data_IF_252411167562
#
_entry.id   IF_252411167562
#
_cell.length_a   1.000
_cell.length_b   1.000
_cell.length_c   1.000
_cell.angle_alpha   90.00
_cell.angle_beta   90.00
_cell.angle_gamma   90.00
#
_symmetry.space_group_name_H-M   'P 1'
#
loop_
_entity.id
_entity.type
_entity.pdbx_description
1 polymer ?
#
# COMPACT_ATOMS: atom_id res chain seq x y z
N UNK A 1 -11.71 5.21 -27.11
CA UNK A 1 -11.72 4.60 -25.34
C UNK A 1 -11.33 3.37 -25.80
N UNK A 2 -11.43 2.30 -26.46
CA UNK A 2 -11.10 1.08 -26.95
C UNK A 2 -9.40 1.50 -26.74
N UNK A 3 -8.75 2.36 -27.36
CA UNK A 3 -7.25 3.00 -27.76
C UNK A 3 -6.33 2.75 -26.54
N UNK A 4 -7.05 3.52 -25.86
CA UNK A 4 -6.73 3.96 -24.23
C UNK A 4 -6.83 2.96 -23.36
N UNK A 5 -8.01 2.33 -23.02
CA UNK A 5 -8.13 0.44 -22.30
C UNK A 5 -7.09 -0.06 -22.76
N UNK A 6 -6.51 -0.37 -24.11
CA UNK A 6 -5.95 -1.52 -24.80
C UNK A 6 -4.32 -0.71 -23.93
N UNK A 7 -4.05 0.36 -24.09
CA UNK A 7 -2.73 0.59 -23.62
C UNK A 7 -2.44 0.80 -22.03
N UNK A 8 -3.61 1.23 -20.96
CA UNK A 8 -3.40 1.19 -19.82
C UNK A 8 -3.63 -0.51 -19.45
N UNK A 9 -4.36 -1.49 -19.59
CA UNK A 9 -4.57 -2.85 -19.93
C UNK A 9 -3.40 -3.34 -19.91
N UNK A 10 -2.69 -3.18 -21.22
CA UNK A 10 -1.28 -3.55 -20.94
C UNK A 10 -0.21 -3.47 -20.42
N UNK A 11 -0.15 -1.94 -19.84
CA UNK A 11 0.82 -1.94 -19.44
C UNK A 11 0.48 -2.32 -18.00
N UNK A 12 -0.79 -2.36 -17.25
CA UNK A 12 -0.75 -2.99 -16.41
C UNK A 12 -0.40 -4.58 -15.84
N UNK A 13 -1.20 -4.93 -16.87
CA UNK A 13 -1.04 -6.33 -16.70
C UNK A 13 0.39 -6.95 -17.33
N UNK A 14 1.63 -6.10 -17.70
CA UNK A 14 2.60 -6.70 -18.47
C UNK A 14 3.25 -6.81 -16.87
N UNK A 15 3.50 -5.98 -16.15
CA UNK A 15 4.71 -6.03 -14.86
C UNK A 15 4.01 -7.07 -13.96
N UNK A 16 2.78 -7.20 -13.90
CA UNK A 16 1.89 -8.50 -13.02
C UNK A 16 2.23 -9.90 -13.60
N UNK A 17 2.10 -9.99 -15.51
CA UNK A 17 2.54 -11.25 -15.49
C UNK A 17 4.10 -11.51 -15.59
N UNK A 18 4.76 -10.29 -15.31
CA UNK A 18 6.54 -10.29 -15.14
C UNK A 18 6.51 -11.24 -13.84
N UNK A 19 6.07 -10.65 -12.59
CA UNK A 19 5.91 -10.80 -11.47
C UNK A 19 5.35 -12.38 -11.10
N UNK A 20 4.65 -12.62 -11.88
CA UNK A 20 4.20 -14.28 -12.08
C UNK A 20 5.58 -15.19 -12.16
N UNK A 21 5.84 -15.12 -13.81
CA UNK A 21 6.36 -15.83 -14.49
C UNK A 21 7.81 -15.57 -13.50
N UNK A 22 8.11 -15.07 -12.84
CA UNK A 22 9.17 -14.95 -11.91
C UNK A 22 8.99 -15.64 -10.62
N UNK A 23 7.70 -16.00 -10.44
CA UNK A 23 7.57 -17.16 -9.27
C UNK A 23 7.97 -17.99 -9.02
N UNK A 24 8.37 -18.60 -10.66
CA UNK A 24 8.93 -20.13 -11.19
C UNK A 24 10.27 -20.17 -11.04
N UNK A 25 10.98 -18.79 -11.15
CA UNK A 25 12.23 -18.76 -11.10
C UNK A 25 13.25 -18.54 -9.61
N UNK A 26 14.66 -19.05 -9.39
CA UNK A 26 14.85 -18.48 -8.42
C UNK A 26 15.99 -17.44 -8.65
N UNK A 27 16.40 -16.71 -7.45
CA UNK A 27 17.50 -15.62 -7.83
C UNK A 27 19.01 -15.81 -7.70
N UNK A 28 19.37 -16.38 -8.70
CA UNK A 28 21.21 -16.38 -9.50
C UNK A 28 21.87 -15.89 -8.23
N UNK A 29 23.12 -16.30 -8.04
CA UNK A 29 24.14 -16.18 -6.99
C UNK A 29 24.57 -14.86 -7.03
N UNK A 30 24.40 -14.26 -8.14
CA UNK A 30 25.08 -12.59 -9.42
C UNK A 30 23.64 -11.89 -8.41
N UNK A 31 22.83 -12.14 -8.17
CA UNK A 31 21.32 -11.32 -8.71
C UNK A 31 20.90 -11.23 -9.66
N UNK A 32 20.99 -12.24 -10.43
CA UNK A 32 20.40 -12.43 -11.78
C UNK A 32 19.22 -13.07 -11.36
N UNK A 33 18.12 -13.55 -12.70
CA UNK A 33 17.67 -14.79 -12.47
C UNK A 33 17.92 -15.70 -13.02
N UNK A 34 18.02 -16.98 -12.51
CA UNK A 34 18.16 -18.82 -12.78
C UNK A 34 16.81 -18.56 -13.88
N UNK A 35 17.41 -19.14 -14.76
CA UNK A 35 16.21 -19.59 -16.04
C UNK A 35 16.12 -20.47 -16.22
N UNK A 36 17.44 -21.18 -16.08
CA UNK A 36 17.64 -22.70 -16.33
C UNK A 36 16.80 -23.66 -15.23
N UNK A 37 16.17 -23.34 -14.47
CA UNK A 37 15.61 -24.17 -13.31
C UNK A 37 14.13 -23.56 -12.88
N UNK A 38 13.43 -24.06 -13.51
CA UNK A 38 11.66 -23.83 -12.97
C UNK A 38 11.51 -24.61 -11.88
N UNK A 39 11.06 -23.69 -10.71
CA UNK A 39 11.09 -24.41 -9.58
C UNK A 39 9.65 -23.78 -9.09
N UNK A 40 9.15 -25.21 -7.82
CA UNK A 40 7.96 -24.65 -7.28
C UNK A 40 8.25 -23.96 -5.72
N UNK A 41 9.59 -23.96 -5.59
CA UNK A 41 10.16 -23.63 -3.93
C UNK A 41 9.44 -21.90 -3.25
N UNK A 42 9.61 -21.30 -4.21
CA UNK A 42 9.27 -19.91 -4.29
C UNK A 42 7.75 -19.79 -3.43
N UNK A 43 7.00 -21.04 -3.99
CA UNK A 43 5.87 -21.07 -3.93
C UNK A 43 5.34 -21.34 -2.30
N UNK A 44 6.11 -22.53 -1.99
CA UNK A 44 6.34 -23.31 -0.54
C UNK A 44 7.13 -22.40 0.40
N UNK A 45 7.85 -21.50 -0.06
CA UNK A 45 8.42 -20.42 0.85
C UNK A 45 7.25 -19.58 1.63
N UNK A 46 6.64 -19.80 0.41
CA UNK A 46 5.75 -18.32 0.96
C UNK A 46 4.30 -18.77 1.91
N UNK A 47 4.35 -20.17 2.19
CA UNK A 47 3.74 -20.91 3.17
C UNK A 47 4.61 -20.78 4.77
N UNK A 48 5.94 -20.82 4.18
CA UNK A 48 6.56 -21.31 5.85
C UNK A 48 6.17 -19.94 6.58
N UNK A 49 6.02 -20.56 8.38
CA UNK A 49 5.22 -19.58 9.17
C UNK A 49 5.86 -18.53 9.12
N UNK A 50 7.00 -17.91 8.97
CA UNK A 50 7.71 -16.82 8.95
C UNK A 50 7.37 -15.54 8.02
N UNK A 51 6.99 -16.20 6.74
CA UNK A 51 6.44 -15.20 5.64
C UNK A 51 4.96 -15.09 5.74
N UNK A 52 4.34 -16.01 6.35
CA UNK A 52 2.89 -16.38 6.11
C UNK A 52 2.83 -15.16 8.11
N UNK A 53 3.67 -14.93 9.15
CA UNK A 53 3.28 -14.05 10.48
C UNK A 53 4.04 -12.54 9.38
N UNK A 54 4.64 -12.73 8.63
CA UNK A 54 4.82 -10.91 8.50
C UNK A 54 3.41 -10.59 7.95
N UNK A 55 3.17 -11.47 7.02
CA UNK A 55 2.02 -11.56 6.43
C UNK A 55 0.33 -10.80 7.22
N UNK A 56 0.16 -11.68 8.01
CA UNK A 56 -0.65 -11.37 9.29
C UNK A 56 -0.31 -10.54 10.11
N UNK A 57 0.97 -9.80 10.18
CA UNK A 57 1.33 -8.34 10.94
C UNK A 57 0.44 -7.11 10.50
N UNK A 58 0.99 -7.63 8.81
CA UNK A 58 0.74 -6.33 7.99
C UNK A 58 -0.77 -6.53 7.94
N UNK A 59 -1.58 -7.84 7.62
CA UNK A 59 -2.86 -7.56 7.58
C UNK A 59 -3.56 -6.91 8.71
N UNK A 60 -2.63 -7.23 10.15
CA UNK A 60 -3.72 -6.68 11.42
C UNK A 60 -3.40 -5.23 11.08
N UNK A 61 -2.22 -4.73 11.07
CA UNK A 61 -1.75 -3.68 10.63
C UNK A 61 -3.15 -2.44 10.06
N UNK A 62 -2.61 -3.25 8.67
CA UNK A 62 -3.58 -2.79 8.06
C UNK A 62 -5.13 -2.17 8.10
N UNK A 63 -5.66 -4.06 9.02
CA UNK A 63 -7.23 -3.90 9.26
C UNK A 63 -7.64 -2.96 10.44
N UNK A 64 -6.29 -2.83 11.60
CA UNK A 64 -7.02 -2.46 12.59
C UNK A 64 -6.70 -0.72 12.34
N UNK A 65 -5.65 -0.06 11.54
CA UNK A 65 -5.80 1.17 10.92
C UNK A 65 -6.48 1.80 10.12
N UNK A 66 -7.46 0.69 9.07
CA UNK A 66 -8.75 1.18 8.27
C UNK A 66 -9.88 1.44 9.32
N UNK A 67 -9.89 0.41 10.36
CA UNK A 67 -10.57 0.40 11.46
C UNK A 67 -10.68 1.77 12.12
N UNK A 68 -9.85 2.15 12.74
CA UNK A 68 -9.36 3.40 13.55
C UNK A 68 -9.64 4.51 12.62
N UNK A 69 -9.20 4.39 11.28
CA UNK A 69 -9.47 5.55 10.36
C UNK A 69 -11.06 5.62 10.14
N UNK A 70 -11.82 4.87 10.30
CA UNK A 70 -13.11 4.65 10.06
C UNK A 70 -14.07 5.16 11.23
N UNK A 71 -13.66 4.89 12.45
CA UNK A 71 -13.97 5.20 13.69
C UNK A 71 -13.60 6.98 14.25
N UNK A 72 -12.53 7.14 13.34
CA UNK A 72 -12.25 8.60 13.56
C UNK A 72 -12.57 9.52 12.27
N UNK A 73 -12.74 9.42 11.11
CA UNK A 73 -12.96 10.14 9.96
C UNK A 73 -14.26 10.15 9.66
N UNK A 74 -14.93 9.23 9.38
CA UNK A 74 -16.81 9.27 9.67
C UNK A 74 -17.49 10.27 10.57
N UNK A 75 -17.00 10.03 12.00
CA UNK A 75 -17.73 11.03 12.42
C UNK A 75 -16.93 12.61 12.47
N UNK A 76 -15.87 12.67 12.01
CA UNK A 76 -15.29 13.87 11.26
C UNK A 76 -15.97 14.31 10.32
N UNK A 77 -15.87 13.52 9.25
CA UNK A 77 -16.59 13.82 8.12
C UNK A 77 -18.76 14.62 8.18
N UNK A 78 -19.21 13.09 9.00
CA UNK A 78 -20.42 13.81 9.49
C UNK A 78 -20.62 15.36 9.77
N UNK A 79 -19.64 15.66 10.99
CA UNK A 79 -19.57 16.81 11.59
C UNK A 79 -19.30 18.27 10.58
N UNK A 80 -18.35 17.51 9.67
CA UNK A 80 -18.47 18.72 8.73
C UNK A 80 -19.92 18.78 7.49
N UNK A 81 -20.40 17.93 7.78
CA UNK A 81 -21.28 17.75 6.55
C UNK A 81 -22.75 18.38 6.85
N UNK A 82 -22.71 18.36 8.17
CA UNK A 82 -23.58 19.13 9.26
C UNK A 82 -23.22 20.52 9.80
N UNK A 83 -22.16 20.90 9.56
CA UNK A 83 -21.85 22.66 10.00
C UNK A 83 -22.26 23.36 8.82
N UNK A 84 -22.08 24.85 9.16
CA UNK A 84 -23.00 25.83 8.22
C UNK A 84 -21.76 25.95 7.00
N UNK A 85 -22.62 26.16 6.09
CA UNK A 85 -21.88 26.36 4.48
C UNK A 85 -20.74 27.32 4.24
N UNK A 86 -20.42 28.03 5.63
CA UNK A 86 -19.19 28.83 5.22
C UNK A 86 -17.95 28.38 5.92
N UNK A 87 -18.16 27.32 6.67
CA UNK A 87 -17.14 26.73 7.29
C UNK A 87 -17.14 25.59 6.90
N UNK A 88 -17.93 24.65 6.14
CA UNK A 88 -17.35 23.32 5.65
C UNK A 88 -16.62 23.85 4.68
N UNK A 89 -16.25 24.10 3.90
CA UNK A 89 -15.59 24.67 2.94
C UNK A 89 -13.91 24.85 3.92
N UNK A 90 -13.77 25.27 4.75
CA UNK A 90 -12.58 26.00 5.69
C UNK A 90 -12.27 24.30 6.66
N UNK A 91 -13.11 24.05 7.03
CA UNK A 91 -12.82 22.38 7.61
C UNK A 91 -12.58 21.08 6.77
N UNK A 92 -13.02 21.07 5.67
CA UNK A 92 -12.26 20.43 4.90
C UNK A 92 -10.96 20.89 3.78
N UNK A 93 -10.71 22.11 3.92
CA UNK A 93 -9.42 22.42 3.58
C UNK A 93 -8.57 22.14 4.42
N UNK A 94 -8.81 22.48 5.98
CA UNK A 94 -8.11 21.81 7.32
C UNK A 94 -7.41 20.53 7.08
N UNK A 95 -8.90 19.79 6.71
CA UNK A 95 -8.42 17.84 6.99
C UNK A 95 -7.49 17.95 5.76
N UNK A 96 -7.85 18.21 4.42
CA UNK A 96 -7.16 18.16 3.50
C UNK A 96 -5.27 18.63 3.77
N UNK A 97 -5.07 19.68 4.27
CA UNK A 97 -4.05 19.92 4.71
C UNK A 97 -2.87 18.96 4.91
N UNK A 98 -3.18 18.09 6.02
CA UNK A 98 -2.00 16.92 6.11
C UNK A 98 -1.49 15.75 4.97
N UNK A 99 -2.11 16.05 4.28
CA UNK A 99 -2.17 15.30 2.65
C UNK A 99 -1.09 15.24 1.90
N UNK A 100 -1.60 17.59 1.79
CA UNK A 100 -0.26 18.29 0.95
C UNK A 100 1.11 17.86 2.16
N UNK A 101 1.46 17.70 3.16
CA UNK A 101 2.80 17.13 3.30
C UNK A 101 3.76 15.98 2.66
N UNK A 102 4.95 16.02 2.75
CA UNK A 102 5.65 15.15 2.20
C UNK A 102 5.67 13.47 3.16
N UNK A 103 4.92 12.36 2.94
CA UNK A 103 5.33 11.78 3.85
C UNK A 103 6.72 11.11 4.14
N UNK A 104 7.70 11.16 3.43
CA UNK A 104 8.80 11.36 3.99
C UNK A 104 9.36 12.15 5.22
N UNK A 105 8.97 13.28 5.12
CA UNK A 105 9.10 14.06 6.01
C UNK A 105 8.23 14.18 7.57
N UNK A 106 6.78 13.98 7.30
CA UNK A 106 6.57 13.01 8.18
C UNK A 106 6.63 11.78 9.06
N UNK A 107 7.47 10.73 8.68
CA UNK A 107 8.30 9.41 9.00
C UNK A 107 9.48 9.96 9.63
N UNK A 108 10.12 10.86 8.79
CA UNK A 108 11.30 11.25 9.96
C UNK A 108 10.74 12.07 10.99
N UNK A 109 9.81 12.99 10.91
CA UNK A 109 9.35 13.78 12.48
C UNK A 109 8.78 13.10 13.14
N UNK A 110 8.45 11.62 12.71
CA UNK A 110 7.95 10.61 13.97
C UNK A 110 8.81 9.73 14.51
N UNK A 111 10.07 9.51 13.27
CA UNK A 111 11.55 8.85 13.95
C UNK A 111 12.19 9.82 15.17
N UNK A 112 12.35 11.27 14.83
CA UNK A 112 13.08 11.92 15.75
C UNK A 112 12.65 12.02 16.91
N UNK A 113 11.13 12.23 16.82
CA UNK A 113 9.97 12.53 17.94
C UNK A 113 10.06 11.08 19.06
N UNK A 114 10.00 9.78 18.44
CA UNK A 114 10.02 8.91 19.55
C UNK A 114 11.52 8.07 19.86
N UNK A 115 12.72 9.11 19.21
CA UNK A 115 13.99 8.46 19.17
C UNK A 115 14.34 9.23 20.95
N UNK A 116 14.97 8.43 21.58
CA UNK A 116 15.02 8.68 23.01
C UNK A 116 16.37 9.47 22.96
#
# INVERSE_FOLDING_TARGET
MAPGLLWLGLLMVVPCLLIFVLIFFERGIYGGIDWNAATLENIRRAFDPLYLSIFLDSALIAGLSTLIALLIGYPAAYAIARAPAERQTALLFLAMLPFWTNYLIRTYAWIVLLNP
#
